data_IF_965868819738
#
_entry.id   IF_965868819738
#
_cell.length_a   1.000
_cell.length_b   1.000
_cell.length_c   1.000
_cell.angle_alpha   90.00
_cell.angle_beta   90.00
_cell.angle_gamma   90.00
#
_symmetry.space_group_name_H-M   'P 1'
#
loop_
_entity.id
_entity.type
_entity.pdbx_description
1 polymer ?
#
# COMPACT_ATOMS: atom_id res chain seq x y z
N UNK A 1 -1.85 2.21 11.19
CA UNK A 1 -1.76 1.71 9.72
C UNK A 1 -3.16 1.48 8.64
N UNK A 2 -3.58 1.78 8.26
CA UNK A 2 -4.82 1.63 6.90
C UNK A 2 -4.49 1.00 6.13
N UNK A 3 -5.19 -0.20 6.10
CA UNK A 3 -5.58 -1.89 5.48
C UNK A 3 -6.56 -2.21 5.06
N UNK A 4 -6.55 -3.14 4.12
CA UNK A 4 -7.73 -4.07 4.07
C UNK A 4 -6.86 -5.56 3.22
N UNK A 5 -7.93 -6.31 3.92
CA UNK A 5 -7.70 -8.02 4.23
C UNK A 5 -7.42 -8.70 2.57
N UNK A 6 -8.58 -7.59 1.70
CA UNK A 6 -8.67 -7.76 -0.11
C UNK A 6 -7.49 -7.45 -0.54
N UNK A 7 -7.03 -6.56 -0.46
CA UNK A 7 -6.23 -6.00 -1.20
C UNK A 7 -4.61 -7.01 -1.75
N UNK A 8 -4.21 -7.25 -2.09
CA UNK A 8 -2.92 -7.55 -2.29
C UNK A 8 -1.41 -6.95 -2.09
N UNK A 9 -1.67 -5.21 -2.15
CA UNK A 9 -0.60 -4.97 -1.26
C UNK A 9 -0.55 -5.01 0.22
N UNK A 10 -1.81 -4.75 0.94
CA UNK A 10 -1.73 -4.90 2.46
C UNK A 10 -1.46 -6.52 2.63
N UNK A 11 -1.86 -7.61 1.84
CA UNK A 11 -1.15 -9.25 1.97
C UNK A 11 0.45 -8.98 2.10
N UNK A 12 1.39 -8.16 1.38
CA UNK A 12 2.27 -8.43 0.93
C UNK A 12 2.88 -7.56 2.17
N UNK A 13 2.56 -6.23 2.52
CA UNK A 13 3.21 -5.05 3.44
C UNK A 13 3.09 -5.53 4.94
N UNK A 14 1.51 -5.82 5.24
CA UNK A 14 0.99 -5.69 6.73
C UNK A 14 1.67 -6.87 7.29
N UNK A 15 2.18 -8.40 7.30
CA UNK A 15 2.94 -8.84 7.46
C UNK A 15 4.48 -8.21 8.24
N UNK A 16 5.41 -7.62 7.28
CA UNK A 16 6.02 -7.09 7.62
C UNK A 16 6.08 -6.18 8.43
N UNK A 17 5.50 -5.16 8.02
CA UNK A 17 4.89 -3.94 9.19
C UNK A 17 4.68 -4.73 10.36
N UNK A 18 4.62 -5.63 10.81
CA UNK A 18 4.19 -6.09 11.92
C UNK A 18 4.72 -6.68 12.58
N UNK A 19 6.00 -7.61 11.98
CA UNK A 19 7.75 -8.15 11.99
C UNK A 19 8.34 -6.96 12.33
N UNK A 20 8.51 -5.47 11.69
CA UNK A 20 9.12 -4.65 11.93
C UNK A 20 8.28 -3.73 13.55
N UNK A 21 7.45 -3.57 13.70
CA UNK A 21 6.74 -3.13 14.73
C UNK A 21 7.17 -3.90 16.06
N UNK A 22 7.02 -5.57 15.60
CA UNK A 22 6.99 -6.39 17.05
C UNK A 22 8.97 -6.14 17.11
N UNK A 23 9.91 -6.48 16.72
CA UNK A 23 11.58 -6.21 16.50
C UNK A 23 11.79 -4.73 17.18
N UNK A 24 11.00 -3.87 16.31
CA UNK A 24 11.34 -2.70 16.72
C UNK A 24 10.60 -2.05 18.02
N UNK A 25 10.36 -2.66 19.35
CA UNK A 25 9.14 -2.37 20.32
C UNK A 25 8.25 -1.69 20.51
N UNK A 26 7.69 -1.56 19.19
CA UNK A 26 6.70 -0.54 18.14
C UNK A 26 5.03 -1.12 18.41
N UNK A 27 3.98 -0.07 18.99
CA UNK A 27 2.81 -0.44 19.08
C UNK A 27 2.30 -0.43 17.50
N UNK A 28 1.14 -1.74 17.05
CA UNK A 28 0.41 -1.76 16.03
C UNK A 28 -0.58 -1.47 16.00
N UNK A 29 -1.30 -0.34 15.60
CA UNK A 29 -2.87 -0.25 15.25
C UNK A 29 -3.16 -0.33 13.67
N UNK A 30 -3.98 -0.78 13.27
CA UNK A 30 -4.38 -1.21 12.17
C UNK A 30 -5.91 -0.49 12.19
N UNK A 31 -6.27 0.11 10.95
CA UNK A 31 -7.54 0.49 10.66
C UNK A 31 -7.82 0.11 9.25
N UNK A 32 -9.16 -0.30 9.15
CA UNK A 32 -10.21 -0.78 7.85
C UNK A 32 -10.02 0.85 7.46
N UNK A 33 -9.68 0.73 5.86
CA UNK A 33 -10.05 2.09 5.54
C UNK A 33 -11.58 2.10 4.40
N UNK A 34 -12.02 0.96 4.40
CA UNK A 34 -13.45 0.56 3.98
C UNK A 34 -14.47 0.02 5.28
N UNK A 35 -15.59 0.57 5.09
CA UNK A 35 -17.02 -0.40 5.75
C UNK A 35 -17.22 -1.29 5.01
N UNK A 36 -18.34 -1.63 5.48
CA UNK A 36 -18.93 -2.13 4.68
C UNK A 36 -19.07 -2.82 3.25
N UNK A 37 -18.59 -2.00 2.63
CA UNK A 37 -18.47 -1.73 0.98
C UNK A 37 -17.29 -1.35 0.74
N UNK A 38 -16.23 -1.75 -0.04
CA UNK A 38 -15.16 -1.35 -1.06
C UNK A 38 -14.84 -0.05 -1.43
N UNK A 39 -14.37 0.44 -1.02
CA UNK A 39 -14.25 2.46 -1.27
C UNK A 39 -14.31 1.93 -3.27
N UNK A 40 -14.87 1.81 -4.30
CA UNK A 40 -15.29 2.04 -5.19
C UNK A 40 -14.59 3.57 -6.35
N UNK A 41 -14.55 4.86 -5.34
CA UNK A 41 -13.73 5.93 -5.56
C UNK A 41 -12.90 6.26 -5.68
N UNK A 42 -11.59 6.93 -6.38
CA UNK A 42 -10.29 7.24 -5.50
C UNK A 42 -9.83 8.12 -4.20
N UNK A 43 -11.05 8.96 -3.99
CA UNK A 43 -11.19 9.84 -3.15
C UNK A 43 -12.53 9.34 -2.72
N UNK A 44 -12.36 8.97 -1.25
CA UNK A 44 -13.57 8.67 -0.22
C UNK A 44 -14.22 9.73 0.13
N UNK A 45 -15.71 10.27 0.49
CA UNK A 45 -16.28 10.82 1.07
C UNK A 45 -17.01 10.23 2.61
N UNK A 46 -16.66 10.56 3.54
CA UNK A 46 -16.87 10.07 5.11
C UNK A 46 -18.13 10.50 5.50
N UNK A 47 -19.10 11.44 4.84
CA UNK A 47 -20.26 11.52 5.00
C UNK A 47 -21.35 10.04 4.52
N UNK A 48 -20.73 9.87 2.80
CA UNK A 48 -21.62 8.64 2.41
C UNK A 48 -21.31 8.01 2.58
N UNK A 49 -20.25 7.25 3.40
CA UNK A 49 -19.37 5.68 4.23
C UNK A 49 -19.20 6.13 5.33
N UNK A 50 -19.91 6.54 6.47
CA UNK A 50 -19.61 6.90 7.73
C UNK A 50 -19.33 5.57 8.66
N UNK A 51 -19.45 4.36 7.99
CA UNK A 51 -19.08 3.22 8.54
C UNK A 51 -17.34 2.28 8.61
N UNK A 52 -16.59 3.59 7.56
CA UNK A 52 -15.52 3.03 7.17
C UNK A 52 -14.01 4.15 8.15
N UNK A 53 -12.85 4.37 7.97
CA UNK A 53 -12.11 5.31 8.47
C UNK A 53 -11.71 6.30 7.36
N UNK A 54 -12.47 6.82 6.59
CA UNK A 54 -12.57 7.17 5.27
C UNK A 54 -11.72 9.01 5.78
N UNK A 55 -12.27 9.25 6.72
CA UNK A 55 -11.85 10.48 7.27
C UNK A 55 -9.83 10.57 7.43
N UNK A 56 -9.48 8.74 8.39
CA UNK A 56 -7.90 9.13 8.57
C UNK A 56 -7.54 9.18 6.84
N UNK A 57 -8.25 8.21 5.95
CA UNK A 57 -7.83 7.99 4.39
C UNK A 57 -7.46 9.62 3.58
N UNK A 58 -8.09 10.96 4.29
CA UNK A 58 -8.16 11.66 3.40
C UNK A 58 -6.69 12.30 3.99
N UNK A 59 -6.21 12.23 5.00
CA UNK A 59 -5.10 12.68 5.39
C UNK A 59 -3.89 12.18 5.02
N UNK A 60 -4.12 10.87 4.19
CA UNK A 60 -2.79 9.79 3.60
C UNK A 60 -3.36 9.75 2.18
N UNK A 61 -3.93 11.21 1.46
CA UNK A 61 -4.19 10.51 0.05
C UNK A 61 -2.84 10.47 -0.73
N UNK A 62 -2.58 9.39 -1.41
CA UNK A 62 -1.56 8.93 -2.53
C UNK A 62 -1.32 9.92 -3.96
N UNK A 63 -0.82 10.86 -3.88
CA UNK A 63 -0.34 12.15 -5.00
C UNK A 63 0.26 11.52 -5.96
N UNK A 64 0.02 10.68 -6.91
CA UNK A 64 0.54 9.97 -8.14
C UNK A 64 -0.24 10.18 -9.19
N UNK A 65 0.60 10.11 -10.80
CA UNK A 65 0.12 9.87 -11.90
C UNK A 65 -1.15 11.77 -11.95
N UNK A 66 -0.95 12.83 -11.21
CA UNK A 66 -2.07 13.76 -11.91
C UNK A 66 -3.50 13.65 -10.90
N UNK A 67 -3.18 12.67 -10.01
CA UNK A 67 -4.37 12.55 -9.07
C UNK A 67 -4.24 12.10 -7.41
N UNK A 68 -5.33 12.14 -7.41
CA UNK A 68 -5.13 11.94 -5.66
C UNK A 68 -5.82 10.94 -5.05
N UNK A 69 -5.28 9.41 -4.62
CA UNK A 69 -5.80 7.95 -4.81
C UNK A 69 -5.93 7.65 -3.03
N UNK A 70 -6.88 6.74 -2.56
CA UNK A 70 -6.88 6.09 -1.35
C UNK A 70 -5.87 4.94 -1.60
N UNK A 71 -4.61 5.28 -1.51
CA UNK A 71 -4.06 3.73 -1.89
C UNK A 71 -3.72 3.63 -0.60
N UNK A 72 -3.68 1.92 -0.24
CA UNK A 72 -3.30 0.96 0.54
C UNK A 72 -2.58 0.17 0.20
N UNK A 73 -1.45 -0.55 1.60
CA UNK A 73 -1.70 -0.03 2.70
C UNK A 73 -1.05 1.75 3.33
N UNK A 74 -1.26 2.25 4.43
CA UNK A 74 -0.91 3.31 4.76
C UNK A 74 -0.13 3.29 6.11
N UNK A 75 1.13 3.30 5.91
CA UNK A 75 1.69 2.93 7.59
C UNK A 75 2.59 4.41 8.07
N UNK A 76 1.97 4.91 9.17
CA UNK A 76 2.50 6.00 9.52
C UNK A 76 3.05 5.78 10.90
N UNK A 77 4.26 6.24 11.46
CA UNK A 77 5.06 6.61 12.73
C UNK A 77 5.21 7.28 12.84
N UNK A 78 4.74 7.30 14.27
CA UNK A 78 4.68 8.68 15.50
C UNK A 78 5.60 8.02 16.52
N UNK A 79 6.41 9.29 16.63
CA UNK A 79 6.71 9.10 18.07
C UNK A 79 6.03 9.31 19.43
N UNK A 80 6.31 8.75 20.81
CA UNK A 80 5.39 8.81 22.24
C UNK A 80 4.37 10.04 22.33
N UNK A 81 4.84 11.08 21.67
CA UNK A 81 4.17 12.66 21.67
C UNK A 81 3.38 12.78 20.63
N UNK A 82 3.41 11.54 19.47
CA UNK A 82 2.70 11.64 18.08
C UNK A 82 2.48 12.53 17.10
N UNK A 83 4.17 12.67 17.41
CA UNK A 83 4.73 13.59 16.11
C UNK A 83 4.70 13.03 14.78
N UNK A 84 4.40 13.24 13.69
CA UNK A 84 4.82 11.98 12.89
C UNK A 84 6.00 12.29 12.08
N UNK A 85 6.84 10.97 11.99
CA UNK A 85 8.35 10.59 11.99
C UNK A 85 8.48 10.32 10.45
N UNK A 86 7.03 9.83 10.10
CA UNK A 86 7.70 8.98 8.34
C UNK A 86 6.00 8.29 8.14
N UNK A 87 5.68 8.09 6.85
CA UNK A 87 4.63 7.43 6.19
C UNK A 87 4.57 6.73 5.25
N UNK A 88 4.55 5.75 5.06
CA UNK A 88 4.86 4.47 3.74
C UNK A 88 3.55 4.44 3.04
N UNK A 89 3.17 4.34 1.84
CA UNK A 89 2.04 4.59 0.94
C UNK A 89 2.19 3.23 0.12
N UNK A 90 1.51 2.89 0.36
CA UNK A 90 0.95 1.52 -1.38
C UNK A 90 2.19 0.55 -1.10
N UNK A 91 3.36 0.98 -1.70
CA UNK A 91 4.46 0.16 -2.15
C UNK A 91 5.45 0.75 -2.22
N UNK A 92 7.00 0.22 -1.62
CA UNK A 92 8.19 0.77 -1.96
C UNK A 92 8.44 1.25 -3.52
N UNK A 93 9.50 2.26 -3.01
CA UNK A 93 9.63 3.32 -4.80
C UNK A 93 10.65 2.48 -6.13
N UNK A 94 10.78 1.23 -5.40
CA UNK A 94 11.84 0.67 -6.62
C UNK A 94 10.66 -0.66 -7.09
N UNK A 95 8.95 -0.83 -6.32
CA UNK A 95 8.22 -1.69 -7.03
C UNK A 95 7.35 -0.72 -7.65
N UNK A 96 7.74 -0.61 -9.14
CA UNK A 96 6.66 0.34 -10.16
C UNK A 96 5.74 -0.40 -10.47
N UNK A 97 4.91 -0.66 -9.61
CA UNK A 97 3.58 -1.57 -9.62
C UNK A 97 2.63 -0.95 -11.10
N UNK A 98 2.26 -0.04 -10.72
CA UNK A 98 1.29 0.20 -12.31
C UNK A 98 2.05 -0.03 -13.73
N UNK A 99 3.90 0.00 -13.88
CA UNK A 99 4.13 -0.61 -15.12
C UNK A 99 4.38 -2.02 -15.26
N UNK A 100 4.18 -2.68 -14.02
CA UNK A 100 4.40 -4.01 -14.28
C UNK A 100 2.76 -4.60 -14.87
N UNK A 101 1.52 -3.77 -13.64
CA UNK A 101 0.43 -4.23 -14.00
C UNK A 101 -0.09 -4.13 -15.23
N UNK A 102 0.00 -2.78 -16.05
CA UNK A 102 0.21 -2.26 -17.46
C UNK A 102 0.58 -3.21 -18.13
N UNK A 103 2.12 -3.80 -18.06
CA UNK A 103 2.53 -4.42 -18.79
C UNK A 103 1.43 -5.92 -19.30
N UNK A 104 1.24 -6.44 -18.14
CA UNK A 104 0.36 -7.62 -18.33
C UNK A 104 -0.91 -7.65 -18.39
N UNK A 105 -1.56 -6.44 -17.93
CA UNK A 105 -2.96 -5.95 -18.84
C UNK A 105 -3.17 -5.61 -20.13
N UNK A 106 -2.06 -5.36 -20.83
CA UNK A 106 -1.98 -4.85 -22.24
C UNK A 106 -2.23 -5.91 -22.95
N UNK A 107 -2.93 -5.57 -24.03
CA UNK A 107 -3.38 -6.64 -24.99
C UNK A 107 -2.21 -7.14 -26.30
N UNK A 108 -2.18 -8.30 -26.43
CA UNK A 108 -1.12 -8.95 -27.23
C UNK A 108 -1.80 -9.07 -28.84
N UNK A 109 -1.24 -9.24 -29.73
CA UNK A 109 -1.22 -9.66 -31.41
C UNK A 109 -2.18 -10.84 -31.41
N UNK A 110 -3.19 -11.57 -31.75
CA UNK A 110 -4.27 -12.61 -31.97
C UNK A 110 -5.06 -13.09 -30.57
N UNK A 111 -4.90 -12.28 -29.65
CA UNK A 111 -5.72 -12.44 -28.07
C UNK A 111 -7.28 -11.60 -28.07
N UNK A 112 -7.98 -12.28 -27.80
CA UNK A 112 -9.44 -11.69 -27.51
C UNK A 112 -9.03 -10.53 -26.23
N UNK A 113 -9.95 -10.00 -26.28
CA UNK A 113 -9.84 -9.30 -24.69
C UNK A 113 -10.93 -10.34 -23.30
N UNK A 114 -10.99 -11.49 -23.87
CA UNK A 114 -11.32 -12.39 -22.39
C UNK A 114 -9.79 -13.02 -22.35
N UNK A 115 -9.40 -13.78 -23.15
CA UNK A 115 -8.02 -14.23 -23.14
C UNK A 115 -6.87 -13.16 -22.50
N UNK A 116 -6.80 -12.38 -22.99
CA UNK A 116 -6.01 -10.50 -22.55
C UNK A 116 -6.14 -10.66 -20.90
N UNK A 117 -7.80 -10.64 -20.30
CA UNK A 117 -7.91 -10.64 -18.82
C UNK A 117 -7.60 -11.54 -18.17
N UNK A 118 -7.67 -12.83 -18.87
CA UNK A 118 -7.40 -14.18 -18.16
C UNK A 118 -5.84 -14.38 -17.92
N UNK A 119 -5.21 -13.58 -19.40
CA UNK A 119 -3.99 -13.68 -19.06
C UNK A 119 -2.83 -13.37 -18.26
N UNK A 120 -3.56 -11.69 -17.80
CA UNK A 120 -3.27 -10.36 -16.83
C UNK A 120 -3.28 -10.60 -15.78
N UNK A 121 -4.49 -11.48 -15.48
CA UNK A 121 -4.96 -12.12 -13.92
C UNK A 121 -3.86 -13.28 -13.53
N UNK A 122 -3.91 -14.15 -14.26
CA UNK A 122 -2.99 -15.36 -13.98
C UNK A 122 -1.11 -14.75 -13.86
N UNK A 123 -1.08 -14.10 -14.58
CA UNK A 123 0.18 -13.30 -15.01
C UNK A 123 0.40 -12.08 -13.32
N UNK A 124 -0.86 -11.79 -12.51
CA UNK A 124 -0.85 -11.12 -11.20
C UNK A 124 -0.60 -12.44 -10.59
N UNK A 125 -1.56 -13.73 -10.34
CA UNK A 125 -1.03 -14.58 -9.19
C UNK A 125 0.29 -14.74 -9.26
N UNK A 126 0.88 -15.07 -10.54
CA UNK A 126 2.26 -15.81 -10.40
C UNK A 126 2.85 -15.14 -10.00
N UNK A 127 2.79 -13.45 -10.56
CA UNK A 127 3.88 -12.73 -9.60
C UNK A 127 3.60 -12.55 -7.88
N UNK A 128 2.32 -12.62 -7.35
CA UNK A 128 2.28 -12.79 -6.41
C UNK A 128 2.75 -14.11 -5.63
N UNK A 129 3.21 -15.25 -6.06
CA UNK A 129 3.14 -16.13 -5.39
C UNK A 129 5.07 -16.34 -5.83
N UNK A 130 5.39 -15.02 -6.51
CA UNK A 130 7.37 -15.58 -6.52
C UNK A 130 7.64 -14.58 -5.46
N UNK A 131 8.93 -15.06 -5.22
CA UNK A 131 9.57 -14.52 -4.47
C UNK A 131 10.33 -12.71 -4.38
N UNK A 132 9.79 -12.23 -5.51
CA UNK A 132 9.60 -10.81 -5.59
C UNK A 132 8.46 -10.09 -4.92
N UNK A 133 7.51 -11.04 -4.54
CA UNK A 133 6.58 -10.22 -3.32
C UNK A 133 7.05 -10.02 -1.99
N UNK A 134 8.39 -10.78 -1.84
CA UNK A 134 9.11 -11.22 -0.64
C UNK A 134 9.99 -9.83 -0.89
N UNK A 135 10.41 -9.40 -1.88
CA UNK A 135 11.46 -8.97 -2.01
C UNK A 135 11.19 -7.40 -2.04
N UNK A 136 9.95 -6.94 -2.82
CA UNK A 136 8.89 -5.82 -2.49
C UNK A 136 8.92 -5.41 -0.74
N UNK A 137 8.40 -6.00 -0.16
CA UNK A 137 7.98 -5.75 1.38
C UNK A 137 9.18 -5.58 2.27
N UNK A 138 10.68 -6.40 1.34
CA UNK A 138 11.91 -6.04 2.24
C UNK A 138 12.41 -4.72 1.99
N UNK A 139 12.15 -4.46 0.58
CA UNK A 139 12.31 -2.92 0.20
C UNK A 139 11.68 -1.67 0.54
N UNK A 140 10.30 -2.38 1.22
CA UNK A 140 9.44 -1.30 1.91
C UNK A 140 9.96 -1.17 3.51
N UNK A 141 10.55 -2.50 3.92
CA UNK A 141 10.94 -2.02 5.44
C UNK A 141 12.52 -1.27 5.01
N UNK A 142 13.13 -1.84 3.81
CA UNK A 142 14.67 -0.74 4.48
C UNK A 142 14.20 0.56 3.97
N UNK A 143 13.14 0.96 3.33
CA UNK A 143 12.69 2.72 3.13
C UNK A 143 12.65 3.05 4.54
N UNK A 144 11.67 2.44 5.04
CA UNK A 144 10.90 2.61 6.31
C UNK A 144 12.31 3.05 7.00
N UNK A 145 12.95 2.23 7.32
CA UNK A 145 13.90 2.43 8.11
C UNK A 145 15.09 3.45 7.93
N UNK A 146 15.40 3.52 6.95
CA UNK A 146 16.37 4.30 6.32
C UNK A 146 16.01 5.74 6.74
N UNK A 147 14.59 6.27 6.15
CA UNK A 147 13.82 6.86 6.43
C UNK A 147 13.49 7.76 7.76
N UNK A 148 13.45 6.88 9.40
CA UNK A 148 13.36 6.82 10.04
C UNK A 148 14.75 7.26 11.02
N UNK A 149 15.54 6.48 10.18
CA UNK A 149 17.07 7.10 10.79
C UNK A 149 17.29 8.33 10.72
N UNK A 150 17.08 8.93 9.04
CA UNK A 150 17.55 10.20 8.57
C UNK A 150 16.68 10.76 9.47
N UNK A 151 15.48 11.16 9.61
CA UNK A 151 14.46 11.99 10.47
C UNK A 151 14.72 12.10 12.10
N UNK A 152 15.70 10.90 12.58
CA UNK A 152 16.21 11.25 14.19
C UNK A 152 17.18 11.32 14.13
N UNK A 153 18.43 11.26 12.93
CA UNK A 153 19.53 11.25 12.60
C UNK A 153 19.77 13.43 12.57
N UNK A 154 18.93 13.64 11.28
CA UNK A 154 19.24 14.95 11.04
C UNK A 154 18.25 15.63 11.37
N UNK A 155 18.67 16.41 12.40
CA UNK A 155 18.37 17.79 13.17
C UNK A 155 18.37 18.83 12.41
N UNK A 156 16.42 19.10 11.39
CA UNK A 156 16.17 20.56 11.13
C UNK A 156 15.43 21.42 12.22
#
# INVERSE_FOLDING_TARGET
MISEDWSSDCRRDVPAMARLAEAGGLELRIFNRDGRKILGTRRPDPAVYPDGNHDLMLEFLNAKNGGEWASLPVAVFYSNDFQELHRYIEYAAIYHKDLIRGHQQAARAGETETQTKERGQREFVAMQASPFFDVWASAGVDEVLSALYEKLTVKR
#
